data_IF_033631760270
#
_entry.id   IF_033631760270
#
_cell.length_a   1.000
_cell.length_b   1.000
_cell.length_c   1.000
_cell.angle_alpha   90.00
_cell.angle_beta   90.00
_cell.angle_gamma   90.00
#
_symmetry.space_group_name_H-M   'P 1'
#
loop_
_entity.id
_entity.type
_entity.pdbx_description
1 polymer ?
#
# COMPACT_ATOMS: atom_id res chain seq x y z
N UNK A 1 -6.28 -44.95 22.69
CA UNK A 1 -6.80 -44.55 21.71
C UNK A 1 -7.75 -43.18 22.29
N UNK A 2 -7.35 -42.04 21.96
CA UNK A 2 -8.20 -41.10 22.40
C UNK A 2 -6.81 -39.75 21.88
N UNK A 3 -6.54 -39.14 20.65
CA UNK A 3 -6.07 -37.58 20.04
C UNK A 3 -7.23 -36.31 20.92
N UNK A 4 -6.20 -36.32 21.14
CA UNK A 4 -6.88 -34.80 22.07
C UNK A 4 -6.45 -33.94 20.28
N UNK A 5 -7.07 -33.57 19.23
CA UNK A 5 -6.73 -32.70 18.55
C UNK A 5 -6.84 -31.41 18.57
N UNK A 6 -5.32 -31.12 18.59
CA UNK A 6 -4.95 -30.09 18.63
C UNK A 6 -5.65 -29.02 17.75
N UNK A 7 -6.14 -28.45 17.78
CA UNK A 7 -7.26 -26.76 16.52
C UNK A 7 -5.61 -26.31 16.77
N UNK A 8 -4.72 -26.04 15.45
CA UNK A 8 -3.77 -25.48 15.14
C UNK A 8 -4.49 -24.33 14.82
N UNK A 9 -4.92 -22.86 15.53
CA UNK A 9 -5.18 -21.79 14.84
C UNK A 9 -4.01 -21.53 14.38
N UNK A 10 -3.57 -21.71 13.47
CA UNK A 10 -2.95 -20.71 12.82
C UNK A 10 -3.30 -19.14 12.01
N UNK A 11 -2.27 -18.46 13.32
CA UNK A 11 -2.39 -17.00 13.40
C UNK A 11 -1.78 -16.97 12.32
N UNK A 12 -2.07 -16.10 11.43
CA UNK A 12 -1.67 -15.27 10.50
C UNK A 12 -1.20 -14.21 11.61
N UNK A 13 0.22 -14.69 11.96
CA UNK A 13 1.60 -13.56 12.46
C UNK A 13 2.03 -13.19 11.18
N UNK A 14 1.55 -12.33 10.20
CA UNK A 14 2.41 -11.28 9.27
C UNK A 14 3.09 -10.77 10.67
N UNK A 15 4.08 -11.18 10.50
CA UNK A 15 4.96 -10.05 11.06
C UNK A 15 4.87 -8.91 10.30
N UNK A 16 4.62 -8.09 10.94
CA UNK A 16 4.61 -6.25 9.84
C UNK A 16 5.63 -5.91 10.52
N UNK A 17 6.73 -6.26 10.10
CA UNK A 17 7.42 -5.22 9.78
C UNK A 17 6.73 -4.57 9.07
N UNK A 18 5.76 -3.40 9.38
CA UNK A 18 5.28 -2.41 8.75
C UNK A 18 5.99 -1.95 7.68
N UNK A 19 5.52 -3.04 6.09
CA UNK A 19 6.08 -2.55 5.17
C UNK A 19 5.42 -1.21 4.57
N UNK A 20 5.58 0.16 4.95
CA UNK A 20 4.46 1.12 4.46
C UNK A 20 4.76 1.01 3.26
N UNK A 21 3.37 1.49 2.72
CA UNK A 21 3.32 1.02 1.26
C UNK A 21 4.23 2.33 0.31
N UNK A 22 4.59 3.29 0.78
CA UNK A 22 5.73 4.18 0.90
C UNK A 22 7.08 3.23 0.32
N UNK A 23 7.53 2.71 1.14
CA UNK A 23 8.73 1.63 0.78
C UNK A 23 9.16 1.44 -0.68
N UNK A 24 7.67 1.14 -0.94
CA UNK A 24 7.73 0.21 -2.79
C UNK A 24 8.00 1.69 -3.62
N UNK A 25 7.84 2.68 -3.47
CA UNK A 25 7.81 3.71 -3.85
C UNK A 25 8.93 3.84 -4.88
N UNK A 26 9.21 3.52 -6.15
CA UNK A 26 10.74 3.61 -6.92
C UNK A 26 10.50 4.84 -7.80
N UNK A 27 9.67 5.53 -7.90
CA UNK A 27 9.40 6.92 -8.79
C UNK A 27 7.95 7.36 -9.47
N UNK A 28 8.36 7.96 -10.21
CA UNK A 28 7.07 8.80 -11.08
C UNK A 28 7.37 8.56 -12.39
N UNK A 29 6.15 8.37 -12.91
CA UNK A 29 5.65 8.44 -14.77
C UNK A 29 6.13 10.01 -14.75
N UNK A 30 6.98 10.23 -15.86
CA UNK A 30 7.09 11.89 -16.00
C UNK A 30 6.10 12.48 -17.20
N UNK A 31 5.74 11.32 -17.82
CA UNK A 31 4.38 11.43 -18.75
C UNK A 31 4.13 10.31 -20.16
N UNK A 32 3.28 10.00 -20.35
CA UNK A 32 3.13 9.06 -21.48
C UNK A 32 3.82 9.03 -22.54
N UNK A 33 3.67 10.13 -23.20
CA UNK A 33 4.68 10.90 -24.15
C UNK A 33 6.26 10.43 -23.65
N UNK A 34 6.75 10.11 -22.60
CA UNK A 34 8.32 9.96 -22.43
C UNK A 34 8.00 8.71 -22.14
N UNK A 35 7.14 7.49 -22.17
CA UNK A 35 7.27 6.37 -21.99
C UNK A 35 6.83 5.97 -23.41
N UNK A 36 6.12 5.99 -24.02
CA UNK A 36 5.93 6.06 -25.44
C UNK A 36 7.72 6.17 -26.37
N UNK A 37 7.97 7.33 -26.10
CA UNK A 37 9.58 7.57 -26.90
C UNK A 37 10.33 6.62 -26.02
N UNK A 38 10.20 6.33 -25.67
CA UNK A 38 11.28 4.90 -24.28
C UNK A 38 10.46 3.38 -25.03
N UNK A 39 9.80 3.18 -26.18
CA UNK A 39 9.47 1.80 -26.57
C UNK A 39 7.74 1.61 -26.24
N UNK A 40 7.12 2.36 -24.93
CA UNK A 40 6.12 1.74 -24.11
C UNK A 40 4.76 1.93 -25.03
N UNK A 41 4.33 1.26 -24.81
CA UNK A 41 2.74 1.06 -25.62
C UNK A 41 2.00 0.40 -24.78
N UNK A 42 0.64 1.43 -25.04
CA UNK A 42 -0.84 0.79 -24.25
C UNK A 42 -1.17 -0.76 -24.92
N UNK A 43 -1.16 -1.96 -23.93
CA UNK A 43 -1.79 -2.99 -23.70
C UNK A 43 -3.31 -3.29 -24.62
N UNK A 44 -3.89 -2.13 -23.92
CA UNK A 44 -5.72 -2.09 -24.30
C UNK A 44 -6.12 -1.08 -25.23
N UNK A 45 -5.23 -0.22 -26.03
CA UNK A 45 -5.14 0.13 -26.80
C UNK A 45 -5.81 1.48 -26.74
N UNK A 46 -5.44 2.02 -25.16
CA UNK A 46 -6.54 3.18 -24.93
C UNK A 46 -5.17 4.45 -25.53
N UNK A 47 -6.45 5.65 -25.42
CA UNK A 47 -5.94 6.30 -26.26
C UNK A 47 -4.87 7.44 -25.90
N UNK A 48 -3.83 8.56 -26.31
CA UNK A 48 -3.41 8.88 -26.01
C UNK A 48 -3.63 9.95 -24.82
N UNK A 49 -4.40 10.43 -24.85
CA UNK A 49 -5.30 11.56 -24.17
C UNK A 49 -5.44 11.06 -22.92
N UNK A 50 -6.09 10.05 -22.77
CA UNK A 50 -6.75 9.41 -21.52
C UNK A 50 -5.57 8.28 -21.08
N UNK A 51 -4.17 8.02 -21.67
CA UNK A 51 -3.60 7.65 -21.12
C UNK A 51 -2.54 8.59 -20.21
N UNK A 52 -2.12 9.63 -21.04
CA UNK A 52 -1.48 10.71 -20.28
C UNK A 52 -2.05 11.32 -19.23
N UNK A 53 -3.27 10.93 -19.31
CA UNK A 53 -4.33 11.69 -18.00
C UNK A 53 -4.27 11.05 -16.76
N UNK A 54 -3.89 9.56 -16.81
CA UNK A 54 -3.97 8.71 -15.98
C UNK A 54 -2.68 8.62 -15.30
N UNK A 55 -1.06 9.04 -16.76
CA UNK A 55 -0.04 8.61 -16.20
C UNK A 55 0.97 9.90 -15.79
N UNK A 56 0.46 10.80 -16.04
CA UNK A 56 1.11 11.58 -15.75
C UNK A 56 1.41 12.09 -14.56
N UNK A 57 2.47 12.23 -14.07
CA UNK A 57 3.06 12.29 -12.43
C UNK A 57 2.34 11.12 -11.65
N UNK A 58 2.19 10.11 -11.99
CA UNK A 58 1.56 8.70 -11.40
C UNK A 58 2.84 8.33 -10.51
N UNK A 59 2.33 7.19 -9.43
CA UNK A 59 3.39 6.65 -8.33
C UNK A 59 3.78 5.39 -9.43
N UNK A 60 5.27 5.03 -9.34
CA UNK A 60 6.05 3.90 -9.73
C UNK A 60 6.19 2.97 -8.60
N UNK A 61 5.58 1.98 -8.53
CA UNK A 61 5.72 0.90 -7.44
C UNK A 61 6.45 -0.53 -7.35
N UNK A 62 8.08 -0.56 -7.44
CA UNK A 62 8.56 -1.97 -7.61
C UNK A 62 9.64 -1.74 -8.67
N UNK A 63 9.65 -1.04 -9.13
CA UNK A 63 10.79 -0.73 -10.34
C UNK A 63 11.91 -0.97 -10.51
N UNK A 64 11.93 -2.25 -10.07
CA UNK A 64 14.21 -1.99 -9.82
C UNK A 64 14.37 -2.87 -10.85
N UNK A 65 15.82 -3.03 -11.13
CA UNK A 65 16.30 -3.88 -12.21
C UNK A 65 16.00 -5.31 -12.87
N UNK A 66 15.73 -6.11 -11.12
CA UNK A 66 15.54 -7.46 -11.08
C UNK A 66 14.37 -7.88 -11.61
N UNK A 67 13.08 -6.18 -11.21
CA UNK A 67 11.40 -7.14 -11.61
C UNK A 67 11.22 -7.11 -13.24
N UNK A 68 10.73 -8.40 -13.19
CA UNK A 68 9.92 -8.00 -14.62
C UNK A 68 9.51 -7.46 -15.43
N UNK A 69 8.15 -6.80 -14.04
CA UNK A 69 6.80 -5.82 -14.21
C UNK A 69 7.30 -4.76 -13.43
N UNK A 70 6.42 -3.74 -13.22
CA UNK A 70 5.79 -2.88 -11.54
C UNK A 70 4.62 -2.55 -12.17
N UNK A 71 4.13 -2.24 -10.94
CA UNK A 71 2.78 -1.60 -10.80
C UNK A 71 3.07 0.38 -10.46
N UNK A 72 1.49 0.83 -11.45
CA UNK A 72 1.69 2.23 -11.60
C UNK A 72 0.49 2.71 -10.71
N UNK A 73 0.50 3.79 -9.77
CA UNK A 73 -0.78 4.26 -9.55
C UNK A 73 -1.07 5.63 -10.28
N UNK A 74 -2.30 5.36 -10.82
CA UNK A 74 -2.37 6.50 -11.67
C UNK A 74 -3.02 7.50 -10.82
N UNK A 75 -2.54 8.67 -11.69
CA UNK A 75 -3.12 9.92 -11.08
C UNK A 75 -4.67 10.18 -10.65
N UNK A 76 -5.24 9.75 -10.95
CA UNK A 76 -6.77 9.60 -11.30
C UNK A 76 -7.47 8.28 -10.32
N UNK A 77 -6.66 7.57 -9.90
CA UNK A 77 -6.74 6.78 -9.27
C UNK A 77 -6.57 5.06 -9.94
N UNK A 78 -6.84 4.17 -9.85
CA UNK A 78 -6.68 2.82 -10.46
C UNK A 78 -4.98 2.54 -10.47
N UNK A 79 -4.80 1.16 -10.76
CA UNK A 79 -3.79 0.79 -10.90
C UNK A 79 -3.66 0.34 -12.60
N UNK A 80 -2.15 0.37 -12.91
CA UNK A 80 -1.78 -0.07 -14.15
C UNK A 80 -0.57 -1.38 -13.92
N UNK A 81 -0.35 -1.98 -15.01
CA UNK A 81 0.87 -2.94 -14.76
C UNK A 81 1.46 -2.72 -15.84
N UNK A 82 3.11 -2.83 -15.71
CA UNK A 82 4.08 -2.35 -17.15
C UNK A 82 4.95 -3.70 -16.66
N UNK A 83 4.82 -4.44 -17.89
CA UNK A 83 5.31 -5.32 -18.41
C UNK A 83 6.94 -4.78 -19.12
N UNK A 84 8.35 -4.83 -18.70
CA UNK A 84 9.27 -4.24 -19.01
C UNK A 84 9.82 -5.22 -20.36
N UNK A 85 9.29 -6.64 -20.75
CA UNK A 85 9.74 -7.82 -22.07
C UNK A 85 9.32 -6.63 -22.88
N UNK A 86 7.87 -6.49 -22.73
CA UNK A 86 6.71 -6.52 -24.08
C UNK A 86 7.23 -5.01 -24.24
N UNK A 87 7.12 -4.17 -23.26
CA UNK A 87 7.31 -2.66 -22.88
C UNK A 87 5.57 -2.30 -23.51
N UNK A 88 4.73 -3.17 -22.22
CA UNK A 88 3.38 -2.61 -22.76
C UNK A 88 2.59 -2.28 -21.13
N UNK A 89 2.08 -0.71 -20.99
CA UNK A 89 1.08 -0.74 -20.29
C UNK A 89 -0.36 -1.04 -20.32
N UNK A 90 -1.04 -2.23 -18.94
CA UNK A 90 -2.14 -2.79 -19.12
C UNK A 90 -3.10 -1.98 -17.75
N UNK A 91 -4.20 -1.23 -17.91
CA UNK A 91 -4.83 -0.89 -16.79
C UNK A 91 -5.54 -1.95 -16.49
N UNK A 92 -5.69 -2.30 -15.36
CA UNK A 92 -6.19 -3.52 -14.36
C UNK A 92 -7.50 -3.24 -13.83
N UNK A 93 -8.26 -4.20 -14.00
CA UNK A 93 -9.91 -3.78 -13.59
C UNK A 93 -9.63 -4.63 -12.42
N UNK A 94 -9.99 -3.61 -11.58
CA UNK A 94 -9.56 -4.05 -10.27
C UNK A 94 -11.55 -3.96 -9.38
N UNK A 95 -11.60 -5.19 -8.71
CA UNK A 95 -13.38 -4.73 -7.63
C UNK A 95 -12.77 -4.51 -6.49
N UNK A 96 -13.07 -3.22 -5.83
CA UNK A 96 -12.73 -3.33 -4.07
C UNK A 96 -14.06 -3.33 -3.90
N UNK A 97 -14.55 -3.09 -2.75
CA UNK A 97 -15.74 -3.39 -2.03
C UNK A 97 -16.08 -1.90 -1.70
N UNK A 98 -15.14 -1.03 -0.78
CA UNK A 98 -15.47 0.68 -1.07
C UNK A 98 -15.72 1.02 -2.58
N UNK A 99 -16.24 2.54 -2.38
CA UNK A 99 -16.54 3.09 -3.58
C UNK A 99 -15.17 3.70 -4.26
N UNK A 100 -14.06 3.87 -3.18
CA UNK A 100 -12.97 5.01 -3.90
C UNK A 100 -11.37 4.26 -3.89
N UNK A 101 -11.27 4.20 -4.98
CA UNK A 101 -9.93 3.64 -5.22
C UNK A 101 -8.62 4.02 -4.01
N UNK A 102 -9.08 4.82 -3.40
CA UNK A 102 -7.98 4.76 -2.17
C UNK A 102 -7.68 3.97 -1.00
N UNK A 103 -9.14 3.25 -1.42
CA UNK A 103 -9.02 1.83 -0.67
C UNK A 103 -8.29 0.75 -1.07
N UNK A 104 -7.22 0.99 -1.97
CA UNK A 104 -6.90 -0.18 -2.98
C UNK A 104 -4.70 0.41 -2.43
N UNK A 105 -4.48 -0.66 -1.89
CA UNK A 105 -2.74 -0.27 -1.72
C UNK A 105 -2.20 -1.49 -2.57
N UNK A 106 -0.74 -1.37 -2.89
CA UNK A 106 -0.13 -2.16 -3.93
C UNK A 106 0.99 -2.14 -3.37
N UNK A 107 1.66 -3.70 -2.72
CA UNK A 107 2.81 -3.90 -2.60
C UNK A 107 3.77 -5.06 -3.54
N UNK A 108 4.97 -4.64 -3.34
CA UNK A 108 6.25 -5.62 -4.12
C UNK A 108 6.18 -6.79 -2.59
N UNK A 109 6.45 -8.04 -3.32
CA UNK A 109 6.76 -9.35 -1.80
C UNK A 109 8.13 -9.96 -2.84
N UNK A 110 9.53 -9.68 -2.83
CA UNK A 110 10.52 -10.21 -3.80
C UNK A 110 11.24 -10.84 -2.72
N UNK A 111 10.70 -11.35 -1.40
CA UNK A 111 10.96 -12.83 -0.18
C UNK A 111 10.10 -13.43 -0.82
N UNK A 112 10.51 -14.57 -0.86
CA UNK A 112 9.90 -16.20 -0.45
C UNK A 112 9.44 -17.00 0.36
N UNK A 113 8.58 -16.33 1.23
CA UNK A 113 7.88 -16.74 2.24
C UNK A 113 7.21 -18.26 2.58
N UNK A 114 7.90 -18.87 1.12
CA UNK A 114 6.34 -20.09 0.83
C UNK A 114 5.51 -20.18 -0.05
N UNK A 115 5.05 -18.60 -0.33
CA UNK A 115 3.69 -18.59 -0.92
C UNK A 115 4.68 -17.69 -2.57
N UNK A 116 5.66 -17.50 -2.96
CA UNK A 116 6.26 -17.03 -3.82
C UNK A 116 6.15 -15.73 -3.95
N UNK A 117 6.90 -15.30 -4.88
CA UNK A 117 6.98 -13.47 -4.85
C UNK A 117 5.97 -13.09 -6.18
N UNK A 118 5.70 -11.73 -5.65
CA UNK A 118 4.71 -11.38 -6.27
C UNK A 118 4.35 -9.61 -5.89
N UNK A 119 4.32 -9.00 -7.33
CA UNK A 119 2.79 -8.07 -6.87
C UNK A 119 1.25 -8.11 -6.26
N UNK A 120 1.39 -7.31 -5.30
CA UNK A 120 -0.01 -7.56 -4.51
C UNK A 120 -1.27 -6.57 -4.45
N UNK A 121 -2.11 -6.29 -4.55
CA UNK A 121 -3.15 -5.35 -4.57
C UNK A 121 -4.14 -5.94 -3.35
N UNK A 122 -4.10 -4.92 -2.71
CA UNK A 122 -4.85 -5.43 -1.57
C UNK A 122 -5.46 -4.18 -1.04
N UNK A 123 -7.15 -4.38 -1.10
CA UNK A 123 -8.63 -3.63 -0.40
C UNK A 123 -8.18 -3.64 0.81
N UNK A 124 -7.99 -2.06 1.45
CA UNK A 124 -7.42 -2.00 3.42
C UNK A 124 -8.98 -1.66 3.09
N UNK A 125 -10.03 -1.64 2.88
CA UNK A 125 -11.91 -1.50 3.14
C UNK A 125 -11.63 0.10 4.20
N UNK A 126 -10.00 0.91 3.68
CA UNK A 126 -10.02 2.13 4.95
C UNK A 126 -11.21 3.01 4.70
N UNK A 127 -12.18 2.95 3.57
CA UNK A 127 -13.56 4.48 3.27
C UNK A 127 -14.24 3.67 4.59
N UNK A 128 -14.34 1.91 3.79
CA UNK A 128 -15.76 1.72 4.90
C UNK A 128 -15.79 1.53 6.25
N UNK A 129 -14.18 1.34 6.86
CA UNK A 129 -13.94 1.24 7.87
C UNK A 129 -14.39 2.36 8.63
N UNK A 130 -13.81 3.56 8.15
CA UNK A 130 -13.76 5.24 8.45
C UNK A 130 -15.58 5.56 8.85
N UNK A 131 -16.17 4.80 7.89
CA UNK A 131 -17.91 5.16 8.05
C UNK A 131 -18.51 4.50 8.76
N UNK A 132 -17.85 3.69 8.95
CA UNK A 132 -18.19 2.16 10.30
C UNK A 132 -17.97 2.40 11.28
N UNK A 133 -17.10 3.38 11.81
CA UNK A 133 -16.18 3.83 13.13
C UNK A 133 -17.02 5.06 13.27
N UNK A 134 -17.45 6.07 12.40
CA UNK A 134 -17.84 7.54 12.32
C UNK A 134 -19.82 7.12 12.70
N UNK A 135 -20.28 5.49 11.94
CA UNK A 135 -21.54 5.54 12.23
C UNK A 135 -21.48 5.34 14.02
N UNK A 136 -20.22 4.59 14.74
CA UNK A 136 -20.30 3.94 16.09
C UNK A 136 -20.32 5.48 17.10
N UNK A 137 -19.39 6.26 16.48
CA UNK A 137 -18.80 7.32 17.23
C UNK A 137 -20.13 8.61 17.61
N UNK A 138 -20.25 9.16 16.15
CA UNK A 138 -21.29 10.08 16.06
C UNK A 138 -22.51 10.03 17.28
N UNK A 139 -23.07 8.91 17.52
CA UNK A 139 -24.44 9.31 18.48
C UNK A 139 -24.05 9.26 19.71
N UNK A 140 -22.83 8.83 20.55
CA UNK A 140 -22.06 8.64 21.47
C UNK A 140 -21.48 10.11 22.04
N UNK A 141 -21.11 10.78 21.21
CA UNK A 141 -20.55 12.33 21.53
C UNK A 141 -21.41 12.81 21.88
N UNK A 142 -22.97 12.85 21.89
CA UNK A 142 -24.10 13.91 22.91
C UNK A 142 -24.46 13.20 24.25
N UNK A 143 -23.67 12.30 24.53
CA UNK A 143 -24.01 11.72 26.24
C UNK A 143 -22.51 11.49 26.92
N UNK A 144 -21.80 12.00 27.23
CA UNK A 144 -19.81 11.98 27.99
C UNK A 144 -20.54 11.32 29.43
N UNK A 145 -20.08 9.95 29.14
CA UNK A 145 -19.67 8.89 30.31
C UNK A 145 -18.50 8.41 30.04
N UNK A 146 -17.65 8.11 30.84
CA UNK A 146 -15.97 7.38 30.94
C UNK A 146 -16.35 6.39 30.57
N UNK A 147 -17.00 5.41 30.07
CA UNK A 147 -17.82 3.81 30.14
C UNK A 147 -17.80 3.92 28.77
N UNK A 148 -17.97 4.55 28.21
CA UNK A 148 -17.99 4.88 26.61
C UNK A 148 -16.81 4.33 26.15
N UNK A 149 -15.48 4.72 26.67
CA UNK A 149 -13.90 4.80 25.81
C UNK A 149 -13.84 3.24 25.67
N UNK A 150 -13.93 3.08 26.56
CA UNK A 150 -13.68 0.95 26.73
C UNK A 150 -14.58 0.21 25.46
N UNK A 151 -15.90 0.67 25.82
CA UNK A 151 -16.64 0.29 24.92
C UNK A 151 -16.62 0.44 23.66
N UNK A 152 -16.59 1.68 23.47
CA UNK A 152 -15.65 2.40 21.52
C UNK A 152 -14.69 1.63 21.14
N UNK A 153 -13.88 1.17 22.04
CA UNK A 153 -12.60 1.02 21.98
C UNK A 153 -12.81 -0.72 21.33
N UNK A 154 -13.72 -1.01 22.07
CA UNK A 154 -13.97 -2.38 21.51
C UNK A 154 -14.72 -3.09 20.59
N UNK A 155 -15.90 -1.92 20.62
CA UNK A 155 -16.50 -2.01 18.78
C UNK A 155 -16.00 -1.84 17.60
N UNK A 156 -14.69 -0.49 17.89
CA UNK A 156 -13.94 -0.40 16.61
C UNK A 156 -12.89 -1.77 16.81
N UNK A 157 -12.67 -2.00 17.52
CA UNK A 157 -11.63 -3.73 17.19
C UNK A 157 -12.27 -3.83 16.36
N UNK A 158 -13.61 -4.32 16.72
CA UNK A 158 -14.46 -5.59 16.42
C UNK A 158 -14.83 -4.98 14.68
N UNK A 159 -15.39 -3.61 14.19
CA UNK A 159 -15.39 -3.72 12.83
C UNK A 159 -13.88 -3.68 12.34
N UNK A 160 -12.87 -3.62 12.87
CA UNK A 160 -11.40 -3.98 12.18
C UNK A 160 -11.04 -5.23 11.86
N UNK A 161 -11.52 -6.00 12.15
CA UNK A 161 -11.26 -7.38 12.37
C UNK A 161 -12.30 -7.80 11.93
N UNK A 162 -13.69 -7.49 11.33
CA UNK A 162 -14.62 -7.82 10.52
C UNK A 162 -14.46 -7.52 9.01
N UNK A 163 -13.75 -5.77 9.19
CA UNK A 163 -13.35 -5.63 8.23
C UNK A 163 -11.81 -5.56 7.35
N UNK A 164 -11.08 -6.73 7.82
CA UNK A 164 -9.79 -6.93 7.65
C UNK A 164 -9.40 -6.90 6.03
N UNK A 165 -8.27 -5.73 5.92
CA UNK A 165 -8.03 -6.66 4.59
C UNK A 165 -7.79 -7.16 4.13
N UNK A 166 -8.05 -7.37 2.23
CA UNK A 166 -8.23 -8.28 1.79
C UNK A 166 -7.46 -8.44 0.09
N UNK A 167 -6.69 -8.93 0.11
CA UNK A 167 -5.98 -9.24 -1.14
C UNK A 167 -7.02 -9.37 -1.96
N UNK A 168 -7.11 -8.39 -3.10
CA UNK A 168 -7.89 -8.64 -4.46
C UNK A 168 -6.90 -9.34 -6.15
N UNK A 169 -6.30 -9.17 -6.03
CA UNK A 169 -5.26 -9.34 -6.92
C UNK A 169 -3.76 -9.60 -6.73
N UNK A 170 -3.09 -10.52 -7.64
CA UNK A 170 -1.74 -10.82 -7.20
C UNK A 170 -0.77 -10.98 -8.55
N UNK A 171 0.29 -10.35 -8.78
CA UNK A 171 0.96 -10.68 -9.76
C UNK A 171 2.47 -11.09 -10.07
N UNK A 172 2.51 -12.67 -10.44
CA UNK A 172 3.32 -13.34 -10.16
C UNK A 172 5.17 -12.70 -10.51
N UNK A 173 6.24 -12.74 -9.88
CA UNK A 173 7.50 -11.85 -9.95
C UNK A 173 8.56 -13.09 -9.71
N UNK A 174 9.77 -12.48 -10.34
CA UNK A 174 10.95 -13.40 -9.34
C UNK A 174 11.28 -13.03 -8.38
N UNK A 175 11.69 -13.91 -7.38
CA UNK A 175 12.21 -13.92 -5.96
C UNK A 175 13.49 -13.27 -6.13
N UNK A 176 13.80 -12.38 -5.14
CA UNK A 176 14.98 -11.61 -4.88
C UNK A 176 16.21 -12.44 -4.28
N UNK A 177 17.28 -12.68 -4.50
CA UNK A 177 18.34 -13.34 -4.06
C UNK A 177 18.65 -12.54 -2.76
N UNK A 178 19.66 -12.82 -1.61
CA UNK A 178 20.41 -12.21 -0.67
C UNK A 178 20.68 -11.00 -1.01
N UNK A 179 21.55 -10.61 -2.09
CA UNK A 179 21.97 -9.24 -2.35
C UNK A 179 20.84 -8.04 -2.72
N UNK A 180 20.07 -8.74 -3.64
CA UNK A 180 18.45 -7.94 -3.98
C UNK A 180 18.00 -7.55 -2.26
N UNK A 181 17.64 -8.86 -1.68
CA UNK A 181 17.20 -8.51 -0.41
C UNK A 181 17.65 -7.39 0.82
N UNK A 182 19.15 -7.53 0.48
CA UNK A 182 19.77 -6.11 1.34
C UNK A 182 19.72 -4.86 1.16
N UNK A 183 19.55 -4.79 -0.62
CA UNK A 183 19.29 -3.77 -1.41
C UNK A 183 17.57 -2.72 -0.89
N UNK A 184 16.99 -3.82 -0.76
CA UNK A 184 15.25 -3.66 -0.60
C UNK A 184 15.53 -3.01 0.97
N UNK A 185 16.17 -3.60 2.13
CA UNK A 185 16.44 -3.46 3.41
C UNK A 185 16.81 -1.92 3.71
N UNK A 186 18.03 -2.04 2.84
CA UNK A 186 19.22 -0.82 2.78
C UNK A 186 18.51 0.46 2.57
N UNK A 187 17.53 0.27 1.41
CA UNK A 187 16.69 1.38 0.32
C UNK A 187 15.52 2.05 2.16
N UNK A 188 15.21 1.10 2.53
CA UNK A 188 13.93 1.20 3.79
C UNK A 188 14.93 1.91 4.78
N UNK A 189 15.49 1.22 5.16
CA UNK A 189 16.51 1.93 6.02
C UNK A 189 16.91 3.09 6.22
N UNK A 190 17.41 3.84 5.09
CA UNK A 190 17.63 5.05 5.16
C UNK A 190 16.65 5.86 4.37
N UNK A 191 15.26 5.31 4.23
CA UNK A 191 14.21 6.36 4.37
C UNK A 191 13.33 6.71 5.43
N UNK A 192 13.67 5.24 6.79
CA UNK A 192 13.43 5.57 7.58
C UNK A 192 13.93 6.48 8.52
N UNK A 193 15.49 6.67 8.33
CA UNK A 193 16.75 7.22 8.93
C UNK A 193 16.06 8.84 8.46
N UNK A 194 15.40 9.24 7.31
CA UNK A 194 15.15 10.53 6.66
C UNK A 194 14.01 10.87 7.71
N UNK A 195 13.02 9.74 7.71
CA UNK A 195 12.00 10.54 8.42
C UNK A 195 11.93 10.81 9.79
N UNK A 196 12.75 9.75 10.59
CA UNK A 196 13.16 10.11 11.82
C UNK A 196 13.64 11.64 12.08
N UNK A 197 14.88 11.97 11.27
CA UNK A 197 15.74 13.50 11.49
C UNK A 197 14.48 14.43 10.95
N UNK A 198 13.37 14.30 9.89
CA UNK A 198 12.66 15.14 9.76
C UNK A 198 11.24 15.27 10.69
N UNK A 199 11.00 14.36 11.35
CA UNK A 199 10.00 14.35 12.79
C UNK A 199 11.14 15.28 13.37
N UNK A 200 12.09 15.58 14.11
CA UNK A 200 12.98 15.62 15.05
C UNK A 200 13.11 17.25 14.44
N UNK A 201 13.51 17.37 13.41
CA UNK A 201 13.09 18.78 13.03
C UNK A 201 12.10 19.56 13.11
N UNK A 202 10.91 18.83 12.55
CA UNK A 202 9.71 19.76 13.58
C UNK A 202 9.12 19.66 14.45
N UNK A 203 9.41 18.00 14.91
CA UNK A 203 9.30 18.73 16.59
C UNK A 203 9.78 19.75 17.61
N UNK A 204 11.42 20.05 17.07
CA UNK A 204 12.18 21.09 16.98
C UNK A 204 11.81 22.34 17.01
N UNK A 205 11.34 22.84 15.45
CA UNK A 205 11.08 23.66 15.21
C UNK A 205 9.23 24.48 16.28
N UNK A 206 8.30 23.28 16.11
CA UNK A 206 7.18 23.85 17.31
C UNK A 206 7.64 24.08 18.68
N UNK A 207 8.51 23.39 18.88
CA UNK A 207 9.05 23.36 20.97
C UNK A 207 9.45 24.96 20.36
N UNK A 208 10.51 25.45 19.19
CA UNK A 208 11.24 26.41 19.31
C UNK A 208 9.80 27.31 19.67
N UNK A 209 8.40 27.14 19.00
CA UNK A 209 7.56 28.40 18.49
C UNK A 209 6.58 28.44 19.58
N UNK A 210 6.69 27.35 20.74
CA UNK A 210 6.36 27.37 21.52
C UNK A 210 7.21 28.10 22.92
N UNK A 211 8.02 27.91 22.85
CA UNK A 211 8.63 27.91 24.33
C UNK A 211 9.89 28.84 24.28
N UNK A 212 9.97 29.66 22.92
CA UNK A 212 11.43 30.03 22.38
C UNK A 212 12.25 29.64 22.64
N UNK A 213 12.69 28.52 23.28
CA UNK A 213 13.94 27.74 23.18
C UNK A 213 14.35 26.92 21.94
N UNK A 214 15.52 27.23 21.43
CA UNK A 214 15.73 26.85 20.00
C UNK A 214 17.25 25.77 19.96
#
# INVERSE_FOLDING_TARGET
>A
MKLFAAILSTLLLLNTATVSADSNITGSVKSWARMQKAGWASADNIDYGTMEGYLYKSTVIGNYPWTRQFLIHGRQGGYFLADKKNKVVRKLNLHQAGEYSSDLEALYHGEDNGKGCYFVIIDTHRSIIDKAVDDVIHPVWSERAEDDATFLRTKIENIKKQLAPKVISTFPEQCTNKKQQAALVAKQSAEEQKLQQWVAQQTLAELCRRTGNC
#
